data_IF_022116213945
#
_entry.id   IF_022116213945
#
_cell.length_a   1.000
_cell.length_b   1.000
_cell.length_c   1.000
_cell.angle_alpha   90.00
_cell.angle_beta   90.00
_cell.angle_gamma   90.00
#
_symmetry.space_group_name_H-M   'P 1'
#
loop_
_entity.id
_entity.type
_entity.pdbx_description
1 polymer ?
#
# COMPACT_ATOMS: atom_id res chain seq x y z
N UNK A 1 14.98 -21.29 -32.53
CA UNK A 1 15.82 -20.25 -31.47
C UNK A 1 14.53 -20.19 -30.73
N UNK A 2 14.19 -20.41 -29.47
CA UNK A 2 12.83 -19.91 -28.40
C UNK A 2 13.43 -18.91 -27.80
N UNK A 3 12.69 -17.59 -27.59
CA UNK A 3 13.35 -16.52 -26.65
C UNK A 3 12.15 -17.18 -25.78
N UNK A 4 13.46 -17.85 -25.01
CA UNK A 4 12.39 -17.12 -23.08
C UNK A 4 12.19 -16.05 -22.40
N UNK A 5 11.30 -15.84 -22.75
CA UNK A 5 10.85 -14.36 -22.04
C UNK A 5 10.95 -14.84 -20.39
N UNK A 6 11.70 -14.50 -19.64
CA UNK A 6 11.89 -14.45 -18.01
C UNK A 6 10.91 -13.20 -17.77
N UNK A 7 9.69 -14.13 -17.27
CA UNK A 7 8.63 -12.62 -16.88
C UNK A 7 9.05 -12.73 -15.46
N UNK A 8 9.52 -11.80 -15.34
CA UNK A 8 9.60 -11.02 -13.88
C UNK A 8 8.31 -10.55 -13.29
N UNK A 9 7.95 -11.64 -12.33
CA UNK A 9 6.80 -10.67 -11.44
C UNK A 9 6.87 -9.52 -10.75
N UNK A 10 6.26 -8.48 -10.99
CA UNK A 10 6.59 -7.41 -10.84
C UNK A 10 5.04 -7.65 -9.37
N UNK A 11 5.82 -7.10 -8.48
CA UNK A 11 5.53 -6.88 -7.29
C UNK A 11 5.43 -5.43 -6.56
N UNK A 12 4.38 -4.48 -5.53
CA UNK A 12 4.83 -3.60 -5.18
C UNK A 12 4.64 -4.31 -3.51
N UNK A 13 5.89 -3.55 -3.03
CA UNK A 13 5.99 -4.28 -0.99
C UNK A 13 5.58 -2.76 -0.75
N UNK A 14 4.87 -2.74 0.35
CA UNK A 14 4.88 -1.57 1.17
C UNK A 14 4.90 -1.66 2.78
N UNK A 15 5.83 -1.23 3.34
CA UNK A 15 6.37 -0.88 4.79
C UNK A 15 5.48 -0.19 5.70
N UNK A 16 4.49 -0.47 6.14
CA UNK A 16 3.89 0.23 7.44
C UNK A 16 4.27 0.03 8.46
N UNK A 17 4.79 1.24 9.11
CA UNK A 17 5.06 1.03 10.88
C UNK A 17 4.02 2.54 11.34
N UNK A 18 3.97 1.67 12.34
CA UNK A 18 3.19 2.29 13.48
C UNK A 18 3.21 2.07 14.84
N UNK A 19 3.50 2.51 16.21
CA UNK A 19 3.70 2.58 17.24
C UNK A 19 5.30 1.71 17.50
N UNK A 20 6.06 2.08 16.82
CA UNK A 20 7.41 1.19 16.53
C UNK A 20 7.51 -0.12 16.00
N UNK A 21 6.15 -0.46 15.58
CA UNK A 21 6.24 -1.83 14.96
C UNK A 21 6.08 -1.55 13.11
N UNK A 22 6.61 -2.37 12.45
CA UNK A 22 6.86 -2.23 11.20
C UNK A 22 6.18 -3.35 10.66
N UNK A 23 5.20 -3.60 9.41
CA UNK A 23 4.69 -4.49 9.03
C UNK A 23 5.13 -4.37 7.75
N UNK A 24 5.19 -5.89 6.73
CA UNK A 24 4.84 -5.35 4.86
C UNK A 24 3.73 -6.19 4.52
N UNK A 25 3.65 -5.80 3.39
CA UNK A 25 2.41 -6.27 2.59
C UNK A 25 3.16 -6.54 1.00
N UNK A 26 2.88 -7.05 0.54
CA UNK A 26 3.05 -7.67 -0.90
C UNK A 26 1.47 -7.27 -1.66
N UNK A 27 1.49 -6.59 -3.01
CA UNK A 27 0.82 -6.08 -3.97
C UNK A 27 0.90 -6.28 -5.37
N UNK A 28 0.25 -7.55 -5.17
CA UNK A 28 0.21 -8.10 -6.84
C UNK A 28 -1.09 -7.13 -7.77
N UNK A 29 -0.51 -7.06 -8.72
CA UNK A 29 -1.47 -6.29 -9.94
C UNK A 29 -2.87 -7.50 -9.84
N UNK A 30 -4.31 -6.89 -10.15
CA UNK A 30 -5.05 -7.50 -10.18
C UNK A 30 -5.88 -6.26 -11.18
N UNK A 31 -7.23 -6.74 -12.27
CA UNK A 31 -7.45 -6.74 -12.52
C UNK A 31 -9.52 -6.38 -12.24
N UNK A 32 -9.14 -6.57 -11.28
CA UNK A 32 -10.75 -6.93 -9.88
C UNK A 32 -10.31 -5.45 -9.10
N UNK A 33 -10.80 -4.68 -9.65
CA UNK A 33 -11.58 -3.14 -8.85
C UNK A 33 -11.77 -3.10 -7.13
N UNK A 34 -12.64 -4.30 -7.32
CA UNK A 34 -12.85 -4.51 -5.29
C UNK A 34 -11.63 -6.06 -4.74
N UNK A 35 -10.44 -6.05 -5.73
CA UNK A 35 -9.51 -7.11 -4.61
C UNK A 35 -8.62 -5.71 -4.14
N UNK A 36 -8.28 -6.17 -2.29
CA UNK A 36 -7.42 -5.66 -2.18
C UNK A 36 -6.34 -6.35 -0.89
N UNK A 37 -5.21 -5.69 -0.91
CA UNK A 37 -4.53 -6.27 0.14
C UNK A 37 -4.84 -5.47 1.17
N UNK A 38 -5.02 -6.12 2.59
CA UNK A 38 -5.18 -5.45 3.94
C UNK A 38 -4.41 -5.45 4.41
N UNK A 39 -3.89 -4.74 5.92
CA UNK A 39 -3.41 -5.25 6.88
C UNK A 39 -3.73 -4.19 7.65
N UNK A 40 -4.36 -5.26 9.04
CA UNK A 40 -5.05 -4.60 10.17
C UNK A 40 -3.76 -4.25 11.08
N UNK A 41 -4.29 -3.20 12.06
CA UNK A 41 -2.76 -2.91 12.40
C UNK A 41 -3.54 -2.75 14.44
N UNK A 42 -2.99 -3.31 15.45
CA UNK A 42 -3.58 -3.45 16.50
C UNK A 42 -3.75 -2.30 17.54
N UNK A 43 -3.27 -1.15 16.81
CA UNK A 43 -3.38 0.44 17.45
C UNK A 43 -4.57 0.92 16.50
N UNK A 44 -5.88 0.21 15.99
CA UNK A 44 -6.97 1.00 15.26
C UNK A 44 -6.71 0.99 14.13
N UNK A 45 -5.60 1.36 13.32
CA UNK A 45 -5.30 1.28 12.34
C UNK A 45 -5.47 0.47 10.96
N UNK A 46 -5.85 0.96 9.71
CA UNK A 46 -6.01 -0.38 8.80
C UNK A 46 -5.55 0.29 7.53
N UNK A 47 -4.45 -0.19 7.07
CA UNK A 47 -4.00 0.16 5.51
C UNK A 47 -4.33 -0.90 4.72
N UNK A 48 -4.73 -0.62 3.27
CA UNK A 48 -5.41 -1.39 2.57
C UNK A 48 -4.56 -0.53 1.23
N UNK A 49 -4.37 -1.17 0.48
CA UNK A 49 -3.94 -1.57 -0.80
C UNK A 49 -4.48 -1.82 -2.43
N UNK A 50 -4.38 -1.49 -3.70
CA UNK A 50 -4.74 -2.13 -4.45
C UNK A 50 -4.01 -1.50 -6.04
N UNK A 51 -3.13 -2.25 -6.78
CA UNK A 51 -2.73 -1.99 -7.80
C UNK A 51 -3.23 -2.53 -8.72
N UNK A 52 -3.85 -1.46 -9.08
CA UNK A 52 -5.01 -1.65 -11.17
C UNK A 52 -4.14 -1.89 -12.30
N UNK A 53 -4.14 -2.95 -12.52
CA UNK A 53 -3.38 -3.06 -13.87
C UNK A 53 -3.53 -2.30 -14.88
N UNK A 54 -4.66 -2.60 -15.09
CA UNK A 54 -5.48 -1.56 -16.58
C UNK A 54 -4.86 -0.52 -16.49
N UNK A 55 -4.41 0.21 -15.59
CA UNK A 55 -4.16 2.04 -15.52
C UNK A 55 -2.67 2.10 -14.82
N UNK A 56 -2.03 0.93 -15.08
CA UNK A 56 -1.03 0.84 -13.93
C UNK A 56 -0.50 2.07 -12.81
N UNK A 57 -1.74 1.88 -11.93
CA UNK A 57 -1.81 2.81 -11.01
C UNK A 57 -1.85 1.98 -9.30
N UNK A 58 -1.44 2.66 -8.46
CA UNK A 58 -1.33 2.04 -6.99
C UNK A 58 -2.36 3.36 -6.38
N UNK A 59 -3.38 2.37 -5.63
CA UNK A 59 -3.86 3.30 -4.39
C UNK A 59 -3.59 2.52 -3.35
N UNK A 60 -3.62 3.69 -2.22
CA UNK A 60 -3.53 2.74 -0.65
C UNK A 60 -5.04 4.05 -0.12
N UNK A 61 -5.15 2.92 0.94
CA UNK A 61 -6.76 3.41 1.71
C UNK A 61 -5.30 3.57 2.90
N UNK A 62 -5.88 4.56 4.07
CA UNK A 62 -5.69 3.82 5.53
C UNK A 62 -6.86 4.76 6.25
N UNK A 63 -7.58 3.82 7.09
CA UNK A 63 -8.46 3.40 7.92
C UNK A 63 -8.36 3.65 9.44
N UNK A 64 -8.97 4.65 10.30
CA UNK A 64 -8.59 4.38 11.83
C UNK A 64 -10.32 3.96 12.29
N UNK A 65 -9.94 3.12 13.24
CA UNK A 65 -11.33 2.90 13.79
C UNK A 65 -11.78 3.37 15.15
N UNK A 66 -12.72 4.07 14.64
CA UNK A 66 -13.25 5.10 15.64
C UNK A 66 -14.80 4.51 16.33
N UNK A 67 -14.74 4.48 17.52
CA UNK A 67 -16.08 3.92 18.32
C UNK A 67 -16.58 2.28 17.59
N UNK A 68 -17.11 2.33 16.56
CA UNK A 68 -17.99 1.31 15.78
C UNK A 68 -17.55 0.76 14.76
N UNK A 69 -16.88 1.69 14.05
CA UNK A 69 -16.58 1.71 12.28
C UNK A 69 -15.33 1.65 12.12
N UNK A 70 -14.88 1.96 10.52
CA UNK A 70 -13.55 2.31 10.35
C UNK A 70 -13.82 3.17 9.65
N UNK A 71 -13.28 4.30 9.59
CA UNK A 71 -13.28 5.40 8.88
C UNK A 71 -11.68 5.70 8.26
N UNK A 72 -12.20 5.88 6.92
CA UNK A 72 -11.35 6.54 6.17
C UNK A 72 -10.60 7.99 6.38
N UNK A 73 -9.59 7.94 6.58
CA UNK A 73 -8.49 9.09 6.92
C UNK A 73 -7.25 9.75 5.85
N UNK A 74 -7.01 8.77 5.16
CA UNK A 74 -6.40 8.66 4.09
C UNK A 74 -6.49 8.19 2.79
N UNK A 75 -6.39 8.59 2.01
CA UNK A 75 -6.21 8.09 0.31
C UNK A 75 -5.70 8.65 -0.63
N UNK A 76 -4.64 7.72 -1.47
CA UNK A 76 -3.69 7.97 -1.99
C UNK A 76 -3.54 7.26 -3.44
N UNK A 77 -3.21 8.30 -4.69
CA UNK A 77 -3.22 7.73 -5.92
C UNK A 77 -1.90 7.61 -6.47
N UNK A 78 -1.39 6.64 -6.66
CA UNK A 78 0.46 6.58 -7.68
C UNK A 78 0.53 5.92 -8.66
N UNK A 79 0.65 6.74 -9.78
CA UNK A 79 1.17 6.38 -11.06
C UNK A 79 2.02 5.50 -11.34
N UNK A 80 2.57 4.42 -11.45
CA UNK A 80 3.44 3.54 -11.34
C UNK A 80 4.64 3.63 -12.70
N UNK A 81 4.02 4.13 -13.71
CA UNK A 81 4.64 4.37 -14.65
C UNK A 81 6.09 5.44 -14.88
N UNK A 82 5.94 6.40 -13.44
CA UNK A 82 6.70 7.30 -12.96
C UNK A 82 7.53 6.48 -12.09
N UNK A 83 7.21 5.32 -12.00
CA UNK A 83 7.76 4.89 -10.29
C UNK A 83 9.36 3.84 -11.18
N UNK A 84 10.59 4.24 -11.00
CA UNK A 84 11.71 3.67 -10.76
C UNK A 84 11.73 2.22 -9.99
N UNK A 85 12.15 0.83 -10.69
CA UNK A 85 12.12 -0.06 -9.93
C UNK A 85 13.40 0.08 -8.63
N UNK A 86 13.17 -0.49 -7.40
CA UNK A 86 14.31 -0.10 -6.14
C UNK A 86 13.75 0.68 -5.68
N UNK A 87 13.49 1.73 -6.33
CA UNK A 87 13.12 3.17 -5.97
C UNK A 87 11.81 3.29 -4.86
N UNK A 88 12.14 3.59 -3.73
CA UNK A 88 11.00 3.71 -2.87
C UNK A 88 9.74 5.04 -3.14
N UNK A 89 8.48 4.82 -3.27
CA UNK A 89 7.88 5.57 -3.48
C UNK A 89 6.65 5.97 -2.49
N UNK A 90 5.91 7.00 -2.61
CA UNK A 90 4.45 7.14 -1.89
C UNK A 90 4.45 7.40 -0.61
N UNK A 91 5.83 7.56 -0.06
CA UNK A 91 5.80 8.03 1.74
C UNK A 91 4.89 8.93 2.27
N UNK A 92 4.56 8.68 3.23
CA UNK A 92 3.56 9.40 3.55
C UNK A 92 3.07 9.05 5.08
N UNK A 93 2.88 9.68 6.16
CA UNK A 93 2.44 10.18 7.39
C UNK A 93 0.97 10.21 7.56
N UNK A 94 0.19 9.82 8.35
CA UNK A 94 -1.20 9.76 8.68
C UNK A 94 -1.27 9.62 9.70
N UNK A 95 -2.14 10.60 10.15
CA UNK A 95 -2.76 10.77 11.68
C UNK A 95 -4.03 10.78 11.99
N UNK A 96 -4.61 9.90 13.44
CA UNK A 96 -5.58 9.80 13.58
C UNK A 96 -5.26 10.01 15.49
N UNK A 97 -6.72 10.11 15.99
CA UNK A 97 -7.19 9.74 17.41
C UNK A 97 -6.62 11.43 18.17
N UNK A 98 -6.88 11.05 19.57
CA UNK A 98 -6.71 11.83 20.48
C UNK A 98 -5.16 11.96 21.61
N UNK A 99 -4.68 10.97 20.86
CA UNK A 99 -3.01 10.15 21.07
C UNK A 99 -2.12 10.51 20.69
N UNK A 100 -2.34 11.27 19.51
CA UNK A 100 -0.79 11.81 18.35
C UNK A 100 -0.21 10.64 17.72
N UNK A 101 -1.23 9.69 17.34
CA UNK A 101 -0.72 8.06 16.64
C UNK A 101 -0.27 8.51 15.50
N UNK A 102 0.67 7.83 14.82
CA UNK A 102 1.12 7.80 13.58
C UNK A 102 1.12 6.75 12.79
N UNK A 103 1.01 6.96 11.61
CA UNK A 103 0.76 5.53 10.72
C UNK A 103 2.06 6.25 9.72
N UNK A 104 3.07 6.09 9.50
CA UNK A 104 3.82 6.04 8.57
C UNK A 104 3.84 4.68 7.06
N UNK A 105 3.55 5.07 5.94
CA UNK A 105 3.92 4.41 4.83
C UNK A 105 4.84 4.37 3.85
N UNK A 106 5.79 3.54 3.28
CA UNK A 106 6.38 3.57 2.04
C UNK A 106 6.48 2.26 0.96
N UNK A 107 6.50 2.62 -0.33
CA UNK A 107 6.10 1.37 -1.10
C UNK A 107 7.39 1.27 -1.76
N UNK A 108 7.83 0.30 -2.38
CA UNK A 108 8.42 0.19 -3.59
C UNK A 108 8.27 -0.81 -4.55
N UNK A 109 8.61 -0.53 -5.84
CA UNK A 109 8.24 -1.62 -7.12
C UNK A 109 9.71 -2.59 -7.08
N UNK A 110 8.87 -3.98 -6.52
CA UNK A 110 9.82 -4.78 -7.55
C UNK A 110 10.05 -5.38 -8.76
N UNK A 111 11.18 -5.50 -9.68
CA UNK A 111 11.20 -6.08 -11.30
C UNK A 111 12.52 -6.71 -10.92
#
# INVERSE_FOLDING_TARGET
MCHISSVWASDIQCTVQSYGQEFQIDISPTEDVFQYNTINIVNGYRFTAQWLKTNDKIKTYVYYFLKTKHVLISQQEFNLNQTSCGLPFGKSTVYAGNHERELNFVCTKSC
#
